data_IF_220760577134
#
_entry.id   IF_220760577134
#
_cell.length_a   1.000
_cell.length_b   1.000
_cell.length_c   1.000
_cell.angle_alpha   90.00
_cell.angle_beta   90.00
_cell.angle_gamma   90.00
#
_symmetry.space_group_name_H-M   'P 1'
#
loop_
_entity.id
_entity.type
_entity.pdbx_description
1 polymer ?
#
# COMPACT_ATOMS: atom_id res chain seq x y z
N UNK A 1 -22.76 -16.27 2.76
CA UNK A 1 -22.03 -15.85 1.99
C UNK A 1 -21.12 -17.00 2.11
N UNK A 2 -20.27 -17.14 0.75
CA UNK A 2 -19.01 -18.25 0.68
C UNK A 2 -17.78 -17.29 1.34
N UNK A 3 -17.29 -17.33 2.37
CA UNK A 3 -16.05 -16.97 2.39
C UNK A 3 -15.00 -16.36 1.87
N UNK A 4 -14.69 -15.37 1.72
CA UNK A 4 -13.66 -14.88 0.73
C UNK A 4 -12.40 -15.77 0.61
N UNK A 5 -12.28 -16.42 0.24
CA UNK A 5 -10.56 -17.15 -0.12
C UNK A 5 -8.89 -16.65 -0.03
N UNK A 6 -8.40 -16.92 0.38
CA UNK A 6 -6.66 -15.73 0.38
C UNK A 6 -6.07 -15.57 -0.62
N UNK A 7 -6.58 -16.64 -1.86
CA UNK A 7 -6.40 -16.95 -3.05
C UNK A 7 -7.35 -15.47 -4.00
N UNK A 8 -8.42 -15.29 -3.63
CA UNK A 8 -9.28 -14.34 -4.40
C UNK A 8 -8.88 -13.46 -3.85
N UNK A 9 -8.49 -12.91 -2.50
CA UNK A 9 -8.41 -11.36 -1.90
C UNK A 9 -6.66 -11.41 -2.55
N UNK A 10 -5.92 -12.15 -2.43
CA UNK A 10 -4.54 -11.74 -2.97
C UNK A 10 -4.26 -11.50 -4.44
N UNK A 11 -5.00 -12.26 -5.00
CA UNK A 11 -5.33 -12.16 -6.85
C UNK A 11 -5.78 -10.72 -7.19
N UNK A 12 -7.07 -10.50 -6.48
CA UNK A 12 -7.54 -8.70 -6.61
C UNK A 12 -6.45 -7.88 -6.33
N UNK A 13 -5.61 -8.15 -5.10
CA UNK A 13 -4.57 -6.86 -4.96
C UNK A 13 -3.79 -7.01 -5.89
N UNK A 14 -3.13 -8.31 -6.40
CA UNK A 14 -2.31 -7.99 -7.64
C UNK A 14 -2.39 -7.75 -8.56
N UNK A 15 -3.88 -8.04 -9.58
CA UNK A 15 -4.64 -7.43 -10.37
C UNK A 15 -5.16 -5.72 -10.28
N UNK A 16 -5.19 -5.33 -9.34
CA UNK A 16 -5.33 -3.75 -9.03
C UNK A 16 -3.96 -3.19 -9.22
N UNK A 17 -2.79 -4.03 -9.06
CA UNK A 17 -1.41 -3.38 -8.54
C UNK A 17 -0.69 -2.62 -7.66
N UNK A 18 -1.29 -3.26 -6.23
CA UNK A 18 -0.74 -3.22 -5.16
C UNK A 18 0.51 -3.40 -4.43
N UNK A 19 1.48 -2.91 -3.99
CA UNK A 19 2.72 -2.81 -3.54
C UNK A 19 2.48 -2.65 -2.26
N UNK A 20 3.36 -3.50 -1.26
CA UNK A 20 3.73 -3.39 0.05
C UNK A 20 5.37 -3.07 0.38
N UNK A 21 5.55 -1.91 0.70
CA UNK A 21 6.73 -1.92 0.88
C UNK A 21 7.69 -1.24 2.15
N UNK A 22 8.58 -1.66 2.62
CA UNK A 22 9.09 -0.96 4.22
C UNK A 22 10.31 -0.04 3.53
N UNK A 23 10.62 0.84 4.41
CA UNK A 23 12.00 1.79 3.99
C UNK A 23 12.63 2.10 5.22
N UNK A 24 13.64 2.75 5.07
CA UNK A 24 14.55 3.39 5.63
C UNK A 24 15.11 4.68 5.01
N UNK A 25 14.62 6.14 5.05
CA UNK A 25 15.09 7.39 4.82
C UNK A 25 16.26 7.99 5.68
N UNK A 26 17.19 8.49 4.37
CA UNK A 26 17.57 9.27 5.01
C UNK A 26 18.03 10.38 4.22
N UNK A 27 17.76 11.64 4.74
CA UNK A 27 17.45 12.64 3.82
C UNK A 27 18.55 13.84 3.60
N UNK A 28 18.35 13.66 2.46
CA UNK A 28 19.16 15.09 2.31
C UNK A 28 18.95 16.47 1.75
N UNK A 29 18.04 17.03 3.12
CA UNK A 29 17.24 18.17 3.13
C UNK A 29 17.31 18.24 5.04
N UNK A 30 17.38 19.39 5.18
CA UNK A 30 17.45 20.48 6.41
C UNK A 30 15.51 19.53 6.69
N UNK A 31 15.35 18.94 7.46
CA UNK A 31 13.77 19.21 7.38
C UNK A 31 12.96 20.09 8.69
N UNK A 32 13.67 20.99 8.90
CA UNK A 32 13.08 22.27 9.22
C UNK A 32 13.20 23.75 8.66
N UNK A 33 14.22 23.49 7.54
CA UNK A 33 14.45 24.56 6.99
C UNK A 33 13.64 24.20 5.37
N UNK A 34 13.75 23.28 4.89
CA UNK A 34 13.32 22.24 3.52
C UNK A 34 15.08 22.87 2.91
N UNK A 35 15.97 23.38 3.20
CA UNK A 35 17.14 23.65 2.61
C UNK A 35 18.00 21.79 2.47
N UNK A 36 18.35 21.90 1.20
CA UNK A 36 19.01 21.16 0.56
C UNK A 36 20.45 20.79 1.68
N UNK A 37 21.07 19.78 2.15
CA UNK A 37 21.91 19.46 2.82
C UNK A 37 23.25 19.71 2.31
N UNK A 38 24.82 20.49 3.00
CA UNK A 38 26.01 20.84 2.03
C UNK A 38 25.94 19.25 1.46
N UNK A 39 27.07 19.44 0.27
CA UNK A 39 27.51 17.78 -0.34
C UNK A 39 28.29 17.11 0.65
N UNK A 40 29.06 17.26 1.29
CA UNK A 40 29.44 16.58 2.04
C UNK A 40 29.07 15.38 3.20
N UNK A 41 27.82 16.30 3.71
CA UNK A 41 26.10 15.80 4.16
C UNK A 41 25.84 14.90 3.45
N UNK A 42 25.41 15.14 2.03
CA UNK A 42 24.97 14.07 0.86
C UNK A 42 25.53 13.02 0.91
N UNK A 43 27.27 13.19 0.32
CA UNK A 43 27.71 12.14 0.40
C UNK A 43 27.73 11.43 1.48
N UNK A 44 27.56 11.74 3.17
CA UNK A 44 27.57 10.94 4.23
C UNK A 44 26.59 9.88 4.57
N UNK A 45 25.08 10.63 3.92
CA UNK A 45 24.01 10.13 3.76
C UNK A 45 24.13 8.62 2.58
N UNK A 46 24.32 8.92 1.91
CA UNK A 46 24.64 7.77 0.16
C UNK A 46 25.98 6.59 1.21
N UNK A 47 26.70 7.12 0.94
CA UNK A 47 27.53 6.12 2.19
C UNK A 47 27.31 4.91 3.52
N UNK A 48 26.13 6.19 4.44
CA UNK A 48 25.42 5.56 5.26
C UNK A 48 23.81 4.66 4.50
N UNK A 49 23.35 5.23 3.69
CA UNK A 49 22.31 3.86 3.02
C UNK A 49 23.50 2.78 2.23
N UNK A 50 24.07 2.81 1.53
CA UNK A 50 24.51 1.60 1.10
C UNK A 50 25.27 0.57 1.97
N UNK A 51 25.63 1.40 3.03
CA UNK A 51 26.32 0.30 4.35
C UNK A 51 24.97 -0.43 4.89
N UNK A 52 24.06 0.33 5.20
CA UNK A 52 22.76 -0.19 5.62
C UNK A 52 21.69 -1.56 4.40
N UNK A 53 21.69 -0.79 2.83
CA UNK A 53 21.48 -1.68 2.19
C UNK A 53 22.35 -3.05 2.26
N UNK A 54 23.77 -3.10 2.17
CA UNK A 54 25.05 -3.99 1.98
C UNK A 54 24.48 -5.58 3.11
N UNK A 55 24.48 -4.83 4.73
CA UNK A 55 24.37 -5.26 5.76
C UNK A 55 22.98 -6.58 5.44
N UNK A 56 21.57 -5.34 5.12
CA UNK A 56 20.18 -6.34 4.95
C UNK A 56 20.56 -7.22 3.70
N UNK A 57 21.05 -6.66 2.76
CA UNK A 57 20.74 -7.69 1.76
C UNK A 57 22.18 -9.10 1.94
N UNK A 58 22.59 -9.32 3.54
CA UNK A 58 23.31 -10.47 3.78
C UNK A 58 22.88 -11.31 4.21
N UNK A 59 21.38 -11.12 4.66
CA UNK A 59 20.55 -11.93 5.50
C UNK A 59 19.60 -12.82 4.34
N UNK A 60 19.51 -13.80 4.73
CA UNK A 60 19.10 -14.62 3.62
C UNK A 60 17.19 -14.99 4.18
N UNK A 61 17.72 -15.22 5.44
CA UNK A 61 16.26 -15.61 6.55
C UNK A 61 15.03 -14.28 6.13
N UNK A 62 13.91 -14.67 6.40
CA UNK A 62 13.00 -13.63 5.92
C UNK A 62 12.74 -13.09 7.59
N UNK A 63 12.39 -13.77 8.35
CA UNK A 63 12.23 -13.42 9.47
C UNK A 63 13.39 -12.38 10.33
N UNK A 64 14.74 -13.00 10.25
CA UNK A 64 15.32 -12.36 10.61
C UNK A 64 16.16 -11.17 10.07
N UNK A 65 15.69 -10.64 8.31
CA UNK A 65 15.18 -9.51 7.88
C UNK A 65 14.86 -8.82 8.02
N UNK A 66 13.44 -9.29 8.39
CA UNK A 66 12.35 -7.99 8.94
C UNK A 66 12.64 -7.84 9.92
N UNK A 67 12.79 -8.23 10.90
CA UNK A 67 13.68 -7.72 12.30
C UNK A 67 14.69 -6.95 12.04
N UNK A 68 15.66 -8.00 11.48
CA UNK A 68 16.93 -6.30 11.58
C UNK A 68 16.70 -5.44 11.33
N UNK A 69 15.80 -5.03 9.92
CA UNK A 69 15.24 -4.08 9.43
C UNK A 69 14.22 -3.12 10.33
N UNK A 70 13.32 -3.67 11.07
CA UNK A 70 12.75 -3.04 11.91
C UNK A 70 13.84 -2.19 12.89
N UNK A 71 14.88 -2.86 13.37
CA UNK A 71 15.70 -2.22 14.10
C UNK A 71 16.35 -0.88 13.80
N UNK A 72 16.88 -1.16 12.33
CA UNK A 72 17.65 -0.46 11.85
C UNK A 72 16.77 0.85 11.32
N UNK A 73 15.26 0.59 10.92
CA UNK A 73 14.33 1.54 11.01
C UNK A 73 14.57 2.63 11.89
N UNK A 74 14.25 1.88 13.37
CA UNK A 74 13.80 2.74 14.53
C UNK A 74 15.25 3.59 14.43
N UNK A 75 16.43 3.23 14.35
CA UNK A 75 17.79 3.83 14.48
C UNK A 75 18.17 4.97 13.62
N UNK A 76 17.67 4.48 12.05
CA UNK A 76 18.45 5.43 11.20
C UNK A 76 17.25 6.61 10.55
N UNK A 77 15.59 5.51 10.41
CA UNK A 77 14.45 6.06 9.70
C UNK A 77 14.49 7.40 10.22
N UNK A 78 14.79 8.63 9.27
CA UNK A 78 13.95 10.02 9.16
C UNK A 78 12.83 10.66 8.68
N UNK A 79 12.32 9.24 7.78
CA UNK A 79 10.76 9.73 7.52
C UNK A 79 9.86 9.72 8.77
N UNK A 80 9.04 11.08 8.87
CA UNK A 80 7.86 11.50 9.60
C UNK A 80 6.90 10.23 9.60
N UNK A 81 6.63 9.87 8.17
CA UNK A 81 5.60 8.55 8.03
C UNK A 81 5.75 7.65 9.09
N UNK A 82 6.79 7.29 9.31
CA UNK A 82 7.21 5.79 10.14
C UNK A 82 6.23 5.99 11.38
N UNK A 83 5.86 7.18 12.05
CA UNK A 83 4.99 6.83 13.38
C UNK A 83 3.68 6.60 12.85
N UNK A 84 3.24 6.75 11.36
CA UNK A 84 1.35 6.01 11.45
C UNK A 84 1.71 5.50 10.48
N UNK A 85 2.48 4.78 9.88
CA UNK A 85 2.40 3.53 8.78
C UNK A 85 4.59 2.65 9.49
N UNK A 86 4.40 2.42 11.09
CA UNK A 86 5.68 1.65 11.35
C UNK A 86 5.58 0.13 10.40
N UNK A 87 4.90 -0.54 9.71
CA UNK A 87 5.18 -1.76 9.20
C UNK A 87 5.36 -1.52 7.94
N UNK A 88 5.48 -0.01 7.44
CA UNK A 88 5.36 0.18 5.73
C UNK A 88 4.70 0.57 5.22
N UNK A 89 4.42 0.77 3.95
CA UNK A 89 3.27 1.25 3.29
C UNK A 89 2.96 0.54 2.42
N UNK A 90 1.01 0.43 1.92
CA UNK A 90 0.61 -0.42 1.07
C UNK A 90 0.41 0.50 0.34
N UNK A 91 0.20 0.34 -1.16
CA UNK A 91 0.23 1.63 -1.72
C UNK A 91 -0.47 1.39 -3.72
N UNK A 92 -1.01 2.17 -4.15
CA UNK A 92 -1.21 1.73 -5.98
C UNK A 92 -0.36 2.87 -6.90
N UNK A 93 -0.19 1.93 -8.14
CA UNK A 93 0.67 2.64 -8.89
C UNK A 93 0.31 4.49 -9.15
N UNK A 94 1.47 5.51 -8.43
CA UNK A 94 1.04 6.76 -8.71
C UNK A 94 1.21 7.38 -7.38
N UNK A 95 0.83 6.70 -6.43
CA UNK A 95 0.73 7.47 -5.03
C UNK A 95 1.75 7.62 -4.16
N UNK A 96 2.90 6.96 -4.56
CA UNK A 96 4.59 7.53 -4.20
C UNK A 96 5.35 8.27 -5.25
N UNK A 97 6.27 8.70 -5.28
CA UNK A 97 7.23 9.09 -5.77
C UNK A 97 8.08 8.14 -7.43
N UNK A 98 8.17 8.02 -8.18
CA UNK A 98 8.59 7.05 -9.61
C UNK A 98 9.77 6.72 -9.11
N UNK A 99 10.56 7.08 -8.30
CA UNK A 99 12.09 6.40 -8.49
C UNK A 99 11.99 5.42 -6.87
N UNK A 100 11.01 5.85 -5.77
CA UNK A 100 11.03 4.74 -5.04
C UNK A 100 9.75 3.43 -5.46
N UNK A 101 8.28 4.03 -6.43
CA UNK A 101 7.90 2.89 -7.16
C UNK A 101 8.78 1.53 -8.03
N UNK A 102 9.87 2.69 -8.60
CA UNK A 102 10.30 1.57 -9.58
C UNK A 102 11.03 0.58 -8.85
N UNK A 103 11.75 1.60 -7.85
CA UNK A 103 12.84 0.34 -6.51
C UNK A 103 11.78 -0.69 -6.45
N UNK A 104 10.53 0.08 -5.82
CA UNK A 104 9.87 -1.69 -5.17
C UNK A 104 9.28 -2.49 -6.68
N UNK A 105 8.98 -2.12 -7.48
CA UNK A 105 8.65 -3.16 -8.55
C UNK A 105 10.17 -4.02 -9.29
N UNK A 106 11.01 -3.62 -9.38
CA UNK A 106 12.14 -4.11 -9.30
C UNK A 106 12.55 -5.27 -8.22
N UNK A 107 12.30 -5.12 -7.14
CA UNK A 107 12.33 -6.15 -6.33
C UNK A 107 11.33 -7.32 -6.07
N UNK A 108 11.66 -8.68 -5.69
CA UNK A 108 10.91 -9.58 -5.30
C UNK A 108 10.99 -9.55 -4.10
N UNK A 109 9.91 -10.68 -3.32
CA UNK A 109 9.08 -10.08 -2.15
C UNK A 109 10.48 -10.51 -1.03
N UNK A 110 10.48 -9.90 0.10
CA UNK A 110 11.75 -9.74 0.46
C UNK A 110 12.95 -9.68 0.26
N UNK A 111 13.14 -9.23 -1.16
CA UNK A 111 14.29 -8.42 -1.41
C UNK A 111 14.40 -6.89 -1.04
N UNK A 112 15.94 -6.65 -0.76
CA UNK A 112 16.26 -5.33 -0.42
C UNK A 112 16.68 -4.38 -1.16
N UNK A 113 17.00 -3.07 -1.87
CA UNK A 113 17.15 -2.15 -2.70
C UNK A 113 18.63 -1.88 -2.24
N UNK A 114 19.30 -1.38 -3.50
CA UNK A 114 20.35 -0.62 -3.38
C UNK A 114 19.99 0.68 -2.75
N UNK A 115 20.41 1.66 -2.42
CA UNK A 115 19.93 3.08 -2.26
C UNK A 115 19.09 3.85 -3.00
N UNK A 116 18.35 3.98 -2.88
CA UNK A 116 17.12 4.66 -4.22
C UNK A 116 17.06 6.14 -4.00
N UNK A 117 17.57 7.09 -4.91
CA UNK A 117 17.77 8.39 -4.80
C UNK A 117 16.29 8.85 -5.19
N UNK A 118 15.70 9.98 -4.10
CA UNK A 118 14.49 10.76 -4.69
C UNK A 118 14.50 12.27 -3.89
N UNK A 119 13.60 13.00 -4.40
CA UNK A 119 13.72 14.12 -3.99
C UNK A 119 14.00 14.30 -2.59
N UNK A 120 13.97 13.49 -1.68
CA UNK A 120 13.96 13.70 -0.17
C UNK A 120 14.84 12.95 0.23
N UNK A 121 15.61 11.83 -0.41
CA UNK A 121 16.87 11.70 0.05
C UNK A 121 17.40 10.27 -0.69
N UNK A 122 17.91 9.55 0.34
CA UNK A 122 18.22 8.09 0.16
C UNK A 122 17.62 6.95 0.91
N UNK A 123 16.51 5.80 -0.14
CA UNK A 123 16.20 5.23 0.71
C UNK A 123 16.43 3.78 0.83
N UNK A 124 16.53 2.84 1.39
CA UNK A 124 17.16 2.03 1.33
C UNK A 124 15.38 0.85 1.53
N UNK A 125 15.08 -0.04 0.47
CA UNK A 125 13.62 -0.16 0.19
C UNK A 125 13.35 -1.49 0.48
N UNK A 126 12.69 -2.04 1.19
CA UNK A 126 12.66 -3.72 1.78
C UNK A 126 11.17 -3.85 1.20
N UNK A 127 11.13 -4.98 -0.13
CA UNK A 127 9.61 -5.67 -0.30
C UNK A 127 8.64 -6.56 0.08
N UNK A 128 7.90 -6.14 0.75
CA UNK A 128 7.22 -6.73 1.71
C UNK A 128 5.73 -8.29 1.05
N UNK A 129 5.70 -9.05 1.58
CA UNK A 129 4.81 -9.91 0.01
C UNK A 129 3.22 -9.32 0.75
N UNK A 130 2.44 -9.30 -0.29
CA UNK A 130 1.02 -9.50 -0.14
C UNK A 130 0.58 -10.26 0.62
N UNK A 131 -0.28 -10.22 1.29
CA UNK A 131 -1.51 -11.07 1.69
C UNK A 131 -3.04 -10.95 2.09
N UNK A 132 -3.67 -11.97 1.87
CA UNK A 132 -5.22 -11.29 1.72
C UNK A 132 -5.39 -10.66 3.17
N UNK A 133 -4.77 -11.22 4.26
CA UNK A 133 -4.84 -10.00 5.58
C UNK A 133 -3.79 -8.60 5.40
N UNK A 134 -3.64 -8.53 4.41
CA UNK A 134 -2.57 -6.93 4.52
C UNK A 134 -3.72 -5.97 4.52
N UNK A 135 -3.25 -4.82 5.39
CA UNK A 135 -4.40 -3.68 6.05
C UNK A 135 -3.62 -3.01 4.74
N UNK A 136 -4.74 -2.13 4.06
CA UNK A 136 -4.47 -2.00 2.87
C UNK A 136 -4.82 0.02 2.77
N UNK A 137 -5.94 0.05 4.09
CA UNK A 137 -6.18 1.72 4.29
C UNK A 137 -6.77 0.99 5.73
N UNK A 138 -7.22 2.39 6.14
CA UNK A 138 -8.74 2.77 7.50
C UNK A 138 -9.88 2.97 6.83
N UNK A 139 -11.20 2.80 7.45
CA UNK A 139 -12.31 3.47 7.21
C UNK A 139 -12.48 4.24 8.03
N UNK A 140 -13.66 5.09 8.30
CA UNK A 140 -14.47 6.29 8.48
C UNK A 140 -14.29 6.06 10.28
N UNK A 141 -14.10 4.95 10.52
CA UNK A 141 -14.03 4.41 11.88
C UNK A 141 -12.97 4.26 12.54
N UNK A 142 -11.56 3.80 11.55
CA UNK A 142 -10.34 3.51 12.16
C UNK A 142 -10.56 1.84 12.48
N UNK A 143 -10.78 1.55 11.56
CA UNK A 143 -10.94 0.35 11.89
C UNK A 143 -10.37 -0.23 10.27
N UNK A 144 -9.32 -1.12 10.60
CA UNK A 144 -8.36 -1.82 9.03
C UNK A 144 -9.50 -2.08 8.11
N UNK A 145 -9.28 -1.76 6.74
CA UNK A 145 -9.59 -2.54 5.55
C UNK A 145 -8.41 -3.14 4.87
N UNK A 146 -8.46 -4.93 5.00
CA UNK A 146 -8.08 -5.63 4.09
C UNK A 146 -7.83 -6.17 2.87
N UNK A 147 -7.16 -6.75 2.78
CA UNK A 147 -7.51 -6.99 0.99
C UNK A 147 -8.71 -8.17 1.03
N UNK A 148 -9.08 -8.88 1.69
CA UNK A 148 -9.96 -9.56 1.99
C UNK A 148 -11.30 -8.96 2.48
N UNK A 149 -11.29 -8.26 3.11
CA UNK A 149 -13.05 -7.14 3.01
C UNK A 149 -12.94 -6.37 2.07
N UNK A 150 -11.72 -5.93 1.53
CA UNK A 150 -12.01 -4.73 -0.28
C UNK A 150 -12.35 -5.92 -0.75
N UNK A 151 -12.13 -6.95 -0.78
CA UNK A 151 -12.63 -8.02 -2.08
C UNK A 151 -13.68 -7.79 -1.88
N UNK A 152 -14.19 -8.57 -0.52
CA UNK A 152 -15.79 -8.67 -0.09
C UNK A 152 -16.57 -7.92 -0.47
N UNK A 153 -16.45 -6.33 0.16
CA UNK A 153 -17.10 -5.17 -0.61
C UNK A 153 -17.57 -5.14 -1.88
N UNK A 154 -16.05 -5.60 -3.06
CA UNK A 154 -16.31 -5.87 -4.39
C UNK A 154 -17.64 -6.22 -5.00
N UNK A 155 -16.89 -7.82 -4.35
CA UNK A 155 -17.89 -8.88 -4.73
C UNK A 155 -19.24 -8.70 -4.17
N UNK A 156 -19.77 -8.10 -3.46
CA UNK A 156 -21.12 -7.82 -2.90
C UNK A 156 -21.43 -6.63 -3.75
N UNK A 157 -20.77 -5.54 -4.02
CA UNK A 157 -21.20 -5.00 -4.88
C UNK A 157 -21.49 -5.06 -6.25
N UNK A 158 -20.85 -5.88 -6.76
CA UNK A 158 -20.67 -6.27 -8.63
C UNK A 158 -22.19 -7.34 -8.23
N UNK A 159 -22.54 -8.11 -7.61
CA UNK A 159 -23.62 -8.90 -7.18
C UNK A 159 -24.85 -8.27 -7.10
N UNK A 160 -24.47 -7.04 -6.22
CA UNK A 160 -25.79 -6.67 -5.82
C UNK A 160 -26.48 -5.35 -7.29
N UNK A 161 -25.09 -5.14 -8.25
CA UNK A 161 -25.57 -4.34 -9.22
C UNK A 161 -25.96 -5.53 -9.97
N UNK A 162 -25.41 -6.68 -10.91
CA UNK A 162 -25.98 -7.87 -11.24
C UNK A 162 -27.74 -8.13 -10.66
N UNK A 163 -27.68 -8.21 -9.69
CA UNK A 163 -29.56 -8.51 -9.09
C UNK A 163 -30.51 -7.47 -9.61
N UNK A 164 -29.57 -5.57 -9.20
CA UNK A 164 -30.71 -4.85 -9.32
C UNK A 164 -30.44 -4.61 -11.14
N UNK A 165 -30.16 -4.96 -11.54
CA UNK A 165 -30.42 -4.89 -13.33
C UNK A 165 -31.22 -5.81 -13.69
N UNK A 166 -31.10 -6.87 -13.00
CA UNK A 166 -32.48 -7.92 -13.02
C UNK A 166 -33.98 -7.64 -12.74
N UNK A 167 -33.36 -6.90 -11.82
CA UNK A 167 -34.87 -6.60 -11.36
C UNK A 167 -35.30 -5.48 -11.78
N UNK A 168 -34.42 -4.11 -12.83
CA UNK A 168 -35.19 -3.62 -13.35
C UNK A 168 -35.91 -4.11 -14.68
N UNK A 169 -35.39 -5.20 -15.19
CA UNK A 169 -36.26 -5.65 -16.51
C UNK A 169 -37.31 -6.46 -16.22
N UNK A 170 -37.35 -6.82 -15.15
CA UNK A 170 -38.72 -7.88 -14.69
C UNK A 170 -39.57 -6.61 -13.77
N UNK A 171 -39.31 -5.57 -13.51
CA UNK A 171 -40.59 -4.83 -13.41
C UNK A 171 -41.24 -3.70 -14.27
N UNK A 172 -40.23 -3.41 -15.06
CA UNK A 172 -41.42 -2.85 -16.32
C UNK A 172 -42.30 -3.46 -17.49
N UNK A 173 -42.13 -4.36 -17.24
CA UNK A 173 -42.90 -5.15 -18.13
C UNK A 173 -44.29 -5.25 -17.48
N UNK A 174 -44.40 -5.08 -15.90
CA UNK A 174 -45.97 -5.63 -15.28
C UNK A 174 -45.93 -3.62 -14.79
N UNK A 175 -45.21 -2.98 -14.70
CA UNK A 175 -45.61 -1.40 -13.95
C UNK A 175 -47.00 -0.73 -14.29
N UNK A 176 -47.92 -1.09 -13.80
CA UNK A 176 -49.22 0.04 -14.54
C UNK A 176 -49.27 0.86 -13.78
N UNK A 177 -48.65 2.23 -13.74
CA UNK A 177 -48.59 3.27 -12.73
C UNK A 177 -49.99 3.52 -12.01
N UNK A 178 -50.13 3.45 -10.84
CA UNK A 178 -51.26 3.59 -10.26
C UNK A 178 -52.34 4.66 -10.29
N UNK A 179 -53.23 4.38 -10.64
CA UNK A 179 -54.49 5.80 -11.06
C UNK A 179 -54.49 6.60 -9.67
N UNK A 180 -53.97 7.52 -9.63
CA UNK A 180 -53.35 8.65 -8.45
C UNK A 180 -55.65 9.58 -9.13
N UNK A 181 -55.94 9.18 -9.95
CA UNK A 181 -57.35 10.01 -10.30
C UNK A 181 -58.27 9.80 -8.43
N UNK A 182 -58.10 9.00 -8.53
CA UNK A 182 -58.99 8.53 -6.88
C UNK A 182 -58.34 8.65 -5.48
N UNK A 183 -57.47 9.89 -5.66
CA UNK A 183 -57.29 10.22 -4.14
C UNK A 183 -57.17 11.93 -4.64
N UNK A 184 -57.63 12.26 -6.02
CA UNK A 184 -57.82 13.81 -5.62
C UNK A 184 -59.38 14.26 -5.88
N UNK A 185 -59.74 14.66 -4.67
CA UNK A 185 -60.73 15.30 -4.60
C UNK A 185 -60.90 16.74 -4.73
#
# INVERSE_FOLDING_TARGET
GEKVSDDQALGYLQENGYLYANHILLTTMDLQTGEALEEAAVAEKEAQAQALAEELQAIQDPEQLVKRFQELKEEYDEDTGKFTYPDGYVFLPGEMVAEFEEGVKALADYGVSQPVKTSYGYHVILRLPLTADTVVSYDSTGAAVTGRSLFASFDYAAGLDAYLENLSTEYVDDFQAPDLSKYVK
#
